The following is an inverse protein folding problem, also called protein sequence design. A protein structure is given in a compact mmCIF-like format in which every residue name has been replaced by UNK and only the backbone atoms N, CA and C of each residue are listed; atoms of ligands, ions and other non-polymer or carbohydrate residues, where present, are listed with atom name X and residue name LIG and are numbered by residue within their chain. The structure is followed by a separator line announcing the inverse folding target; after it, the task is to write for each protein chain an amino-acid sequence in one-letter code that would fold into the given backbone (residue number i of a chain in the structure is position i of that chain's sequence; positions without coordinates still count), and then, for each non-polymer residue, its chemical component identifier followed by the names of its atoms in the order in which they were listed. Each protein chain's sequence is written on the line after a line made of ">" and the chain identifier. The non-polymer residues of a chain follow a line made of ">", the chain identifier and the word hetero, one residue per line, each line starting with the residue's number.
data_IF_520447470069
#
_entry.id   IF_520447470069
#
_cell.length_a   1.000
_cell.length_b   1.000
_cell.length_c   1.000
_cell.angle_alpha   90.00
_cell.angle_beta   90.00
_cell.angle_gamma   90.00
#
_symmetry.space_group_name_H-M   'P 1'
#
loop_
_entity.id
_entity.type
_entity.pdbx_description
1 polymer ?
#
# COMPACT_ATOMS: atom_id res chain seq x y z
N UNK A 1 -26.83 31.06 -43.70
CA UNK A 1 -26.34 29.19 -44.53
C UNK A 1 -25.14 28.97 -43.35
N UNK A 2 -23.98 29.96 -43.87
CA UNK A 2 -22.46 29.93 -43.41
C UNK A 2 -22.33 30.04 -41.90
N UNK A 3 -23.46 30.95 -41.22
CA UNK A 3 -23.08 30.27 -39.56
C UNK A 3 -23.85 29.26 -38.88
N UNK A 4 -24.92 28.91 -39.38
CA UNK A 4 -25.65 27.76 -39.03
C UNK A 4 -24.71 26.63 -38.97
N UNK A 5 -24.03 26.49 -40.39
CA UNK A 5 -22.90 25.44 -40.03
C UNK A 5 -21.74 25.43 -39.18
N UNK A 6 -21.22 26.39 -38.95
CA UNK A 6 -20.17 26.87 -38.18
C UNK A 6 -20.73 26.35 -36.66
N UNK A 7 -21.84 27.01 -36.41
CA UNK A 7 -22.33 26.22 -34.50
C UNK A 7 -22.85 24.89 -34.66
N UNK A 8 -23.51 23.87 -36.03
CA UNK A 8 -23.12 22.75 -36.02
C UNK A 8 -21.56 22.11 -36.26
N UNK A 9 -20.85 22.38 -36.58
CA UNK A 9 -19.43 22.01 -36.60
C UNK A 9 -18.51 21.85 -34.85
N UNK A 10 -19.19 23.27 -34.70
CA UNK A 10 -18.78 23.57 -32.69
C UNK A 10 -19.40 22.53 -31.70
N UNK A 11 -21.09 22.17 -32.24
CA UNK A 11 -21.26 21.10 -31.65
C UNK A 11 -20.96 19.82 -31.67
N UNK A 12 -20.32 19.56 -32.72
CA UNK A 12 -19.60 18.13 -33.28
C UNK A 12 -19.01 18.20 -32.70
N UNK A 13 -18.18 18.86 -33.11
CA UNK A 13 -16.66 19.07 -31.85
C UNK A 13 -16.87 18.75 -30.27
N UNK A 14 -17.40 19.79 -29.78
CA UNK A 14 -18.22 19.44 -28.04
C UNK A 14 -18.09 18.26 -27.70
N UNK A 15 -19.18 17.33 -28.11
CA UNK A 15 -19.42 16.05 -28.45
C UNK A 15 -18.34 14.98 -28.93
N UNK A 16 -17.41 15.74 -29.58
CA UNK A 16 -16.64 14.41 -29.40
C UNK A 16 -15.36 14.53 -28.25
N UNK A 17 -15.48 15.93 -27.61
CA UNK A 17 -14.80 16.15 -26.64
C UNK A 17 -14.77 15.85 -25.26
N UNK A 18 -16.31 15.59 -24.98
CA UNK A 18 -16.85 15.30 -23.95
C UNK A 18 -16.77 13.50 -23.73
N UNK A 19 -16.36 12.72 -24.47
CA UNK A 19 -16.48 11.30 -24.62
C UNK A 19 -14.93 10.67 -24.00
N UNK A 20 -13.95 11.79 -24.01
CA UNK A 20 -13.08 10.81 -23.46
C UNK A 20 -13.01 9.92 -22.08
N UNK A 21 -13.60 9.37 -21.51
CA UNK A 21 -13.06 8.61 -20.89
C UNK A 21 -11.73 8.25 -20.84
N UNK A 22 -10.92 8.87 -20.03
CA UNK A 22 -9.45 8.72 -19.17
C UNK A 22 -9.98 7.40 -18.70
N UNK A 23 -9.30 6.42 -19.06
CA UNK A 23 -9.10 4.95 -18.58
C UNK A 23 -7.82 5.04 -17.68
N UNK A 24 -8.32 5.79 -16.17
CA UNK A 24 -7.22 5.49 -15.10
C UNK A 24 -6.98 3.78 -15.23
N UNK A 25 -5.72 4.01 -15.47
CA UNK A 25 -4.52 2.57 -15.01
C UNK A 25 -5.15 2.29 -13.65
N UNK A 26 -6.47 1.42 -13.61
CA UNK A 26 -6.88 1.01 -12.28
C UNK A 26 -6.01 0.24 -11.50
N UNK A 27 -5.25 0.58 -10.66
CA UNK A 27 -5.09 -0.88 -10.08
C UNK A 27 -5.14 -2.25 -10.28
N UNK A 28 -4.51 -3.02 -11.14
CA UNK A 28 -4.79 -4.51 -11.24
C UNK A 28 -5.72 -5.44 -9.81
N UNK A 29 -5.30 -4.74 -8.74
CA UNK A 29 -5.67 -5.27 -7.45
C UNK A 29 -6.29 -4.04 -7.13
N UNK A 30 -7.46 -4.53 -6.05
CA UNK A 30 -8.70 -3.96 -5.84
C UNK A 30 -7.92 -2.83 -4.57
N UNK A 31 -7.59 -1.88 -4.09
CA UNK A 31 -7.22 -1.17 -3.14
C UNK A 31 -8.09 -1.93 -1.76
N UNK A 32 -9.65 -2.37 -1.90
CA UNK A 32 -10.14 -2.99 -0.97
C UNK A 32 -10.64 -5.05 -1.74
N UNK A 33 -10.33 -5.68 -0.74
CA UNK A 33 -10.50 -7.28 -1.18
C UNK A 33 -11.92 -7.36 -1.39
N UNK A 34 -12.05 -7.51 -2.11
CA UNK A 34 -13.73 -7.63 -3.00
C UNK A 34 -14.49 -5.97 -2.68
N UNK A 35 -14.08 -5.27 -2.38
CA UNK A 35 -14.79 -4.32 -2.06
C UNK A 35 -15.13 -4.10 -0.67
N UNK A 36 -13.89 -4.77 0.36
CA UNK A 36 -14.32 -4.46 2.13
C UNK A 36 -13.20 -4.06 2.39
N UNK A 37 -13.63 -2.94 3.10
CA UNK A 37 -12.69 -1.91 3.52
C UNK A 37 -11.62 -2.47 4.84
N UNK A 38 -12.48 -3.54 5.37
CA UNK A 38 -11.55 -4.46 6.43
C UNK A 38 -10.32 -4.68 5.91
N UNK A 39 -10.10 -4.92 4.52
CA UNK A 39 -8.86 -5.16 3.86
C UNK A 39 -8.03 -4.48 3.33
N UNK A 40 -6.92 -3.75 3.49
CA UNK A 40 -6.38 -2.60 2.62
C UNK A 40 -5.35 -3.53 2.02
N UNK A 41 -5.15 -3.33 0.77
CA UNK A 41 -4.41 -3.64 -0.31
C UNK A 41 -2.67 -2.85 0.10
N UNK A 42 -1.59 -3.91 0.60
CA UNK A 42 -0.53 -3.26 0.81
C UNK A 42 0.65 -3.76 -0.12
N UNK A 43 0.72 -4.47 -0.71
CA UNK A 43 1.17 -4.82 -2.25
C UNK A 43 0.83 -5.63 -3.28
N UNK A 44 1.21 -5.81 -4.35
CA UNK A 44 0.76 -6.98 -5.72
C UNK A 44 1.79 -6.77 -6.47
N UNK A 45 2.01 -8.24 -6.37
CA UNK A 45 3.18 -8.70 -7.54
C UNK A 45 2.89 -9.97 -8.37
N UNK A 46 2.84 -9.88 -9.72
CA UNK A 46 2.93 -11.53 -10.42
C UNK A 46 1.46 -11.86 -10.56
N UNK A 47 0.73 -11.29 -10.33
CA UNK A 47 -0.98 -11.80 -10.43
C UNK A 47 -1.25 -11.65 -8.77
N UNK A 48 -0.42 -11.86 -7.66
CA UNK A 48 -0.77 -12.17 -6.16
C UNK A 48 -0.86 -10.50 -5.60
N UNK A 49 -1.79 -10.69 -4.60
CA UNK A 49 -2.41 -9.40 -3.60
C UNK A 49 -2.02 -9.97 -2.26
N UNK A 50 -1.96 -8.94 -1.57
CA UNK A 50 -1.73 -8.85 -0.20
C UNK A 50 -2.34 -7.79 0.41
N UNK A 51 -3.41 -7.94 1.47
CA UNK A 51 -4.19 -7.67 2.09
C UNK A 51 -3.63 -7.89 3.29
N UNK A 52 -3.74 -6.42 4.17
CA UNK A 52 -3.45 -6.04 5.57
C UNK A 52 -5.25 -6.24 6.16
N UNK A 53 -5.36 -7.00 7.33
CA UNK A 53 -6.71 -7.23 7.93
C UNK A 53 -6.82 -6.10 9.17
N UNK A 54 -7.96 -5.30 8.78
CA UNK A 54 -7.90 -4.33 10.10
C UNK A 54 -8.04 -4.67 11.35
N UNK A 55 -9.22 -5.56 11.23
CA UNK A 55 -9.76 -6.11 12.35
C UNK A 55 -8.97 -7.12 13.73
N UNK A 56 -7.87 -7.33 12.46
CA UNK A 56 -6.89 -8.42 13.33
C UNK A 56 -5.56 -7.48 13.74
N UNK A 57 -5.89 -6.21 13.76
CA UNK A 57 -4.82 -5.52 14.68
C UNK A 57 -4.75 -5.36 15.54
N UNK A 58 -3.66 -5.62 16.61
CA UNK A 58 -3.74 -5.22 17.86
C UNK A 58 -2.03 -4.54 18.50
N UNK A 59 -2.30 -4.03 19.63
CA UNK A 59 -0.84 -3.36 20.18
C UNK A 59 -0.54 -4.51 21.18
N UNK A 60 0.73 -5.41 20.96
CA UNK A 60 0.98 -6.16 22.13
C UNK A 60 1.54 -5.75 22.86
N UNK A 61 2.52 -4.92 22.89
CA UNK A 61 3.44 -3.92 23.78
C UNK A 61 3.72 -2.72 23.34
N UNK A 62 3.56 -1.77 24.07
CA UNK A 62 3.64 -0.42 23.87
C UNK A 62 4.81 -0.05 25.37
N UNK A 63 6.12 0.51 24.96
CA UNK A 63 6.77 1.28 25.76
C UNK A 63 7.43 1.97 24.70
N UNK A 64 7.37 2.93 25.21
CA UNK A 64 7.97 4.47 24.36
C UNK A 64 9.73 4.58 24.63
N UNK A 65 10.30 4.93 23.61
CA UNK A 65 9.82 5.02 22.05
C UNK A 65 9.46 3.78 21.33
N UNK A 66 9.41 2.55 22.00
CA UNK A 66 9.47 1.15 21.41
C UNK A 66 7.69 0.60 21.59
N UNK A 67 7.08 0.04 20.13
CA UNK A 67 5.88 -0.97 20.26
C UNK A 67 6.02 -1.95 19.35
N UNK A 68 5.27 -3.08 19.49
CA UNK A 68 4.79 -4.05 18.67
C UNK A 68 3.38 -4.26 18.66
N UNK A 69 2.88 -4.15 17.23
CA UNK A 69 1.98 -4.56 16.54
C UNK A 69 1.73 -5.32 16.05
N UNK A 70 0.78 -6.39 16.10
CA UNK A 70 0.11 -7.86 15.39
C UNK A 70 -0.56 -7.44 14.20
N UNK A 71 -0.47 -8.19 13.45
CA UNK A 71 -1.75 -7.73 12.02
C UNK A 71 -1.81 -9.17 10.98
N UNK A 72 -2.57 -9.64 10.45
CA UNK A 72 -3.09 -11.15 9.49
C UNK A 72 -3.14 -10.12 8.23
N UNK A 73 -1.89 -10.98 7.34
CA UNK A 73 -1.95 -10.74 6.08
C UNK A 73 -2.49 -11.89 4.88
N UNK A 74 -3.38 -11.45 4.55
CA UNK A 74 -4.01 -12.53 3.74
C UNK A 74 -3.60 -12.00 2.10
N UNK A 75 -2.93 -13.68 1.45
CA UNK A 75 -2.95 -13.38 0.28
C UNK A 75 -4.07 -13.52 -1.02
N UNK A 76 -3.54 -13.59 -1.89
CA UNK A 76 -4.83 -13.29 -2.68
C UNK A 76 -4.07 -14.01 -4.02
N UNK A 77 -4.79 -14.99 -4.96
CA UNK A 77 -3.57 -15.61 -5.84
C UNK A 77 -4.50 -15.04 -6.94
N UNK A 78 -4.04 -14.76 -8.21
CA UNK A 78 -4.58 -14.55 -9.59
C UNK A 78 -5.34 -13.01 -9.25
N UNK A 79 -5.20 -12.04 -8.44
CA UNK A 79 -6.03 -11.21 -7.92
C UNK A 79 -6.17 -10.25 -9.23
N UNK A 80 -5.33 -10.24 -9.77
CA UNK A 80 -5.35 -9.13 -11.23
C UNK A 80 -6.20 -10.02 -12.02
N UNK A 81 -6.68 -11.07 -11.89
CA UNK A 81 -7.29 -11.46 -12.61
C UNK A 81 -8.96 -11.43 -11.72
N UNK A 82 -9.25 -10.80 -11.04
CA UNK A 82 -10.38 -10.29 -10.50
C UNK A 82 -10.83 -11.62 -9.26
N UNK A 83 -9.95 -12.63 -8.63
CA UNK A 83 -9.75 -13.43 -7.87
C UNK A 83 -10.31 -12.57 -6.40
N UNK A 84 -10.50 -12.88 -5.48
CA UNK A 84 -11.25 -12.54 -3.67
C UNK A 84 -10.68 -13.30 -2.96
N UNK A 85 -10.95 -14.68 -3.35
CA UNK A 85 -10.56 -15.47 -2.58
C UNK A 85 -9.46 -15.80 -1.60
N UNK A 86 -9.00 -15.62 -0.05
CA UNK A 86 -7.89 -15.65 0.72
C UNK A 86 -7.61 -17.16 0.34
N UNK A 87 -6.14 -17.74 -0.31
CA UNK A 87 -5.75 -17.97 -0.17
C UNK A 87 -4.73 -18.63 0.90
N UNK A 88 -4.01 -17.72 1.54
CA UNK A 88 -3.27 -17.80 2.77
C UNK A 88 -3.61 -16.46 3.77
N UNK A 89 -3.57 -16.92 5.07
CA UNK A 89 -2.93 -15.90 6.21
C UNK A 89 -2.05 -15.96 6.99
N UNK A 90 -1.74 -15.06 7.09
CA UNK A 90 0.26 -15.21 7.93
C UNK A 90 -0.10 -13.81 9.11
N UNK A 91 -0.07 -14.24 10.18
CA UNK A 91 0.06 -13.43 11.32
C UNK A 91 1.42 -12.82 11.42
N UNK A 92 1.58 -11.80 11.42
CA UNK A 92 3.52 -10.77 11.52
C UNK A 92 3.40 -9.96 12.63
N UNK A 93 4.51 -10.17 13.61
CA UNK A 93 4.75 -9.51 14.92
C UNK A 93 5.39 -8.31 14.19
N UNK A 94 4.92 -6.57 14.18
CA UNK A 94 6.35 -5.99 13.65
C UNK A 94 6.48 -4.87 15.02
N UNK A 95 7.86 -5.20 15.15
CA UNK A 95 8.86 -4.14 16.20
C UNK A 95 9.16 -2.79 15.89
N UNK A 96 8.90 -1.78 16.52
CA UNK A 96 8.83 -0.89 15.53
C UNK A 96 9.80 -0.02 17.33
N UNK A 97 10.77 1.51 16.71
CA UNK A 97 11.27 2.13 16.86
C UNK A 97 11.12 3.18 16.69
N UNK A 98 10.17 4.33 17.02
CA UNK A 98 10.46 5.50 16.44
C UNK A 98 11.47 6.68 16.41
N UNK A 99 12.09 6.00 17.37
CA UNK A 99 13.28 7.37 18.16
C UNK A 99 14.44 6.94 16.52
N UNK A 100 14.97 5.58 16.43
CA UNK A 100 15.76 5.48 15.60
C UNK A 100 14.53 5.08 14.30
N UNK A 101 13.60 4.95 14.03
CA UNK A 101 12.89 4.82 12.65
C UNK A 101 13.22 3.55 12.23
N UNK A 102 13.43 2.54 13.15
CA UNK A 102 13.69 1.24 12.89
C UNK A 102 12.37 0.54 12.96
N UNK A 103 12.25 -0.56 11.84
CA UNK A 103 10.94 -1.50 11.90
C UNK A 103 11.55 -2.77 11.54
N UNK A 104 11.34 -3.98 12.70
CA UNK A 104 11.70 -5.03 12.46
C UNK A 104 10.41 -6.23 12.34
N UNK A 105 10.42 -6.90 11.69
CA UNK A 105 9.85 -8.46 11.32
C UNK A 105 10.23 -9.37 12.22
N UNK A 106 9.30 -10.05 13.30
CA UNK A 106 9.46 -11.73 13.80
C UNK A 106 9.41 -12.50 12.80
N UNK A 107 10.65 -13.36 12.57
CA UNK A 107 10.58 -14.30 11.71
C UNK A 107 9.85 -15.93 11.98
N UNK A 108 9.89 -16.10 13.29
CA UNK A 108 9.69 -16.95 14.08
C UNK A 108 8.50 -17.21 15.23
N UNK A 109 7.85 -15.81 15.52
CA UNK A 109 7.44 -16.12 16.80
C UNK A 109 7.81 -15.81 18.14
N UNK A 110 9.18 -16.24 18.29
CA UNK A 110 10.10 -16.20 19.20
C UNK A 110 10.89 -15.06 19.31
N UNK A 111 10.77 -13.85 18.69
CA UNK A 111 11.29 -12.55 18.68
C UNK A 111 12.88 -12.55 18.29
N UNK A 112 12.22 -13.04 17.20
CA UNK A 112 13.83 -13.36 16.39
C UNK A 112 13.47 -12.14 15.42
N UNK A 113 13.99 -10.91 15.68
CA UNK A 113 13.93 -9.76 15.21
C UNK A 113 14.47 -9.70 13.62
N UNK A 114 14.20 -9.56 12.67
CA UNK A 114 14.49 -9.17 11.63
C UNK A 114 14.57 -7.50 11.05
N UNK A 115 15.78 -6.55 10.83
CA UNK A 115 15.46 -5.60 10.42
C UNK A 115 15.01 -5.51 9.16
N UNK A 116 13.96 -4.51 8.67
CA UNK A 116 13.47 -3.91 7.85
C UNK A 116 14.27 -3.09 7.08
N UNK A 117 15.03 -2.98 6.34
CA UNK A 117 15.96 -1.71 5.75
C UNK A 117 14.82 -1.47 4.84
N UNK A 118 14.56 0.47 4.79
CA UNK A 118 13.90 0.57 4.42
C UNK A 118 14.99 1.34 2.77
N UNK A 119 16.03 1.08 2.70
CA UNK A 119 16.85 0.84 1.12
C UNK A 119 16.69 -0.74 0.97
N UNK A 120 16.37 -1.50 1.10
CA UNK A 120 16.33 -3.18 0.65
C UNK A 120 15.64 -3.14 -0.47
N UNK A 121 15.77 -4.23 -1.09
CA UNK A 121 15.46 -4.31 -2.23
C UNK A 121 14.14 -5.29 -2.18
N UNK A 122 12.74 -5.46 -3.02
CA UNK A 122 12.19 -6.21 -2.70
C UNK A 122 12.14 -7.98 -2.45
N UNK A 123 13.37 -8.45 -2.84
CA UNK A 123 13.72 -9.56 -2.40
C UNK A 123 14.41 -9.42 -0.98
N UNK A 124 14.14 -8.54 -0.13
CA UNK A 124 14.77 -8.31 1.16
C UNK A 124 13.68 -8.44 1.76
N UNK A 125 13.13 -7.48 1.68
CA UNK A 125 11.80 -6.45 2.46
C UNK A 125 10.70 -7.38 2.03
N UNK A 126 10.38 -7.65 1.08
CA UNK A 126 9.17 -8.26 0.41
C UNK A 126 7.44 -7.71 0.72
N UNK A 127 6.73 -8.17 0.79
CA UNK A 127 5.45 -7.76 1.15
C UNK A 127 5.61 -7.59 2.66
N UNK A 128 6.55 -7.49 3.84
CA UNK A 128 6.73 -7.73 5.10
C UNK A 128 6.48 -5.93 5.58
N UNK A 129 7.85 -5.20 4.86
CA UNK A 129 7.90 -3.90 4.81
C UNK A 129 6.27 -3.13 4.87
N UNK A 130 5.66 -2.71 3.62
CA UNK A 130 4.14 -2.49 3.27
C UNK A 130 3.84 -2.83 3.75
N UNK A 131 3.53 -4.19 4.57
CA UNK A 131 1.97 -4.35 5.52
C UNK A 131 2.61 -3.90 7.03
N UNK A 132 3.86 -4.02 7.22
CA UNK A 132 3.84 -3.02 8.73
C UNK A 132 4.51 -1.58 8.77
N UNK A 133 4.11 -0.97 7.80
CA UNK A 133 4.00 0.21 7.29
C UNK A 133 2.40 1.04 7.47
N UNK A 134 2.11 -0.38 7.00
CA UNK A 134 0.66 0.02 6.81
C UNK A 134 -0.48 -0.46 8.23
N UNK A 135 0.07 -1.18 8.74
CA UNK A 135 -0.10 -1.17 9.85
C UNK A 135 0.14 -0.30 11.19
N UNK A 136 1.24 -0.13 10.88
CA UNK A 136 1.38 1.36 12.21
C UNK A 136 0.94 2.25 11.75
N UNK A 137 0.49 2.78 10.56
CA UNK A 137 -0.47 3.94 9.88
C UNK A 137 -1.85 3.80 10.25
N UNK A 138 -2.53 2.53 10.41
CA UNK A 138 -3.74 2.03 10.40
C UNK A 138 -4.37 2.43 12.30
N UNK A 139 -2.62 2.39 13.22
CA UNK A 139 -3.30 2.19 14.26
C UNK A 139 -2.66 3.09 14.58
N UNK A 140 -1.51 4.35 14.27
CA UNK A 140 -1.08 5.22 14.76
C UNK A 140 -1.85 6.82 14.24
N UNK A 141 -2.10 6.54 12.70
CA UNK A 141 -2.49 7.79 11.51
C UNK A 141 -1.15 8.24 11.41
N UNK A 142 0.11 7.87 11.67
CA UNK A 142 1.27 8.38 11.64
C UNK A 142 1.78 7.50 10.40
N UNK A 143 2.64 8.32 9.50
CA UNK A 143 3.77 7.56 8.37
C UNK A 143 4.81 7.12 9.66
N UNK A 144 5.45 5.44 9.02
CA UNK A 144 6.65 5.42 10.43
C UNK A 144 7.75 5.52 8.85
N UNK A 145 8.00 4.73 7.96
CA UNK A 145 9.72 5.08 7.06
C UNK A 145 8.59 5.84 5.90
N UNK A 146 7.49 6.63 5.72
CA UNK A 146 6.74 7.26 4.58
C UNK A 146 7.14 8.83 5.84
N UNK A 147 7.64 8.56 6.63
CA UNK A 147 7.87 10.41 7.48
C UNK A 147 9.41 11.06 6.92
N UNK A 148 9.84 10.33 6.57
CA UNK A 148 11.39 10.82 6.10
C UNK A 148 11.39 10.38 4.73
N UNK A 149 12.19 10.96 3.88
CA UNK A 149 12.90 10.95 2.78
C UNK A 149 14.30 10.49 2.55
N UNK A 150 14.51 9.29 1.63
CA UNK A 150 15.58 8.75 1.68
C UNK A 150 16.16 9.31 0.67
N UNK A 151 17.84 9.25 0.73
CA UNK A 151 18.93 9.87 -0.25
C UNK A 151 19.17 8.98 -1.03
N UNK A 152 18.98 8.59 -2.53
CA UNK A 152 19.81 7.73 -3.38
C UNK A 152 20.72 8.38 -3.86
N UNK A 153 22.20 7.74 -3.61
CA UNK A 153 23.26 7.92 -4.08
C UNK A 153 23.63 8.01 -5.95
N UNK A 154 22.83 6.83 -6.29
CA UNK A 154 23.02 6.70 -7.60
C UNK A 154 22.26 7.80 -8.50
N UNK A 155 21.23 8.05 -8.04
CA UNK A 155 20.34 8.90 -8.99
C UNK A 155 20.64 10.44 -8.15
N UNK A 156 21.47 10.50 -7.23
CA UNK A 156 21.30 12.01 -6.44
C UNK A 156 20.36 12.72 -6.81
N UNK A 157 19.46 12.05 -5.91
CA UNK A 157 17.78 12.21 -5.70
C UNK A 157 17.01 12.17 -4.61
N UNK A 158 16.33 12.83 -3.29
CA UNK A 158 15.64 12.28 -2.61
C UNK A 158 14.26 11.43 -2.87
N UNK A 159 14.08 9.93 -2.35
CA UNK A 159 12.81 9.44 -2.55
C UNK A 159 11.81 9.25 -1.19
N UNK A 160 10.37 8.80 -1.48
CA UNK A 160 9.96 8.49 -0.49
C UNK A 160 10.06 6.96 -0.68
N UNK A 161 9.80 6.29 0.44
CA UNK A 161 9.48 4.68 0.43
C UNK A 161 8.42 4.61 0.08
N UNK A 162 7.39 4.91 0.73
CA UNK A 162 5.79 4.88 0.58
C UNK A 162 5.08 6.49 -0.54
N UNK A 163 4.29 6.46 -0.89
CA UNK A 163 3.38 7.26 -2.09
C UNK A 163 2.48 7.55 -1.15
N UNK A 164 1.84 8.78 -1.16
CA UNK A 164 0.49 9.23 -0.75
C UNK A 164 -0.60 8.23 -1.39
N UNK A 165 -0.34 7.50 -2.33
CA UNK A 165 -1.82 6.40 -2.86
C UNK A 165 -1.66 5.71 -2.11
N UNK A 166 -0.52 5.15 -1.63
CA UNK A 166 -0.28 3.64 -0.56
C UNK A 166 -1.06 4.17 1.01
N UNK A 167 -1.06 4.97 1.46
CA UNK A 167 -1.94 5.06 2.47
C UNK A 167 -3.20 5.53 2.61
N UNK A 168 -3.16 6.51 1.20
CA UNK A 168 -4.72 6.55 0.23
C UNK A 168 -5.88 4.92 0.55
N UNK A 169 -4.83 3.78 0.30
CA UNK A 169 -5.38 2.65 0.80
C UNK A 169 -6.01 2.37 1.87
N UNK A 170 -5.95 3.21 3.55
CA UNK A 170 -6.66 3.00 4.39
C UNK A 170 -7.74 3.31 4.32
N UNK A 171 -8.47 4.55 4.04
CA UNK A 171 -9.88 5.15 3.66
C UNK A 171 -10.57 4.18 3.06
#
# INVERSE_FOLDING_TARGET
>A
MKKLFLIAWLYVCCLLLAGGNAFANENPYGVHLGGNERYILVDGHMGTAWYLDKDSLYVERYEPPQCIIIADICTVERADRGNTAISRVETKRFFYNWELLEMYVDRNGDADWRYLDPQGSWAETGIVMPAGEMAFYTVCGLRFYGSKKIYDSYGDSYYSVFTDDFYANAN
#
